data_IF_588966395056
#
_entry.id   IF_588966395056
#
_cell.length_a   1.000
_cell.length_b   1.000
_cell.length_c   1.000
_cell.angle_alpha   90.00
_cell.angle_beta   90.00
_cell.angle_gamma   90.00
#
_symmetry.space_group_name_H-M   'P 1'
#
loop_
_entity.id
_entity.type
_entity.pdbx_description
1 polymer ?
#
# COMPACT_ATOMS: atom_id res chain seq x y z
N UNK A 1 12.12 29.38 -9.27
CA UNK A 1 11.86 28.33 -8.04
C UNK A 1 11.17 27.68 -8.30
N UNK A 2 11.02 26.24 -9.60
CA UNK A 2 9.66 26.03 -9.22
C UNK A 2 10.35 24.23 -8.78
N UNK A 3 9.74 24.03 -7.72
CA UNK A 3 9.69 22.57 -6.78
C UNK A 3 9.01 21.90 -7.86
N UNK A 4 9.59 20.76 -8.76
CA UNK A 4 8.87 19.48 -9.03
C UNK A 4 8.72 18.97 -8.31
N UNK A 5 7.29 18.41 -7.75
CA UNK A 5 6.68 17.52 -7.28
C UNK A 5 6.90 16.13 -7.63
N UNK A 6 7.89 15.12 -7.70
CA UNK A 6 7.38 13.97 -8.67
C UNK A 6 5.77 13.03 -8.23
N UNK A 7 5.65 13.58 -9.96
CA UNK A 7 4.41 13.27 -10.30
C UNK A 7 3.68 11.31 -10.67
N UNK A 8 4.23 10.61 -9.41
CA UNK A 8 3.69 9.12 -9.48
C UNK A 8 3.88 8.81 -8.32
N UNK A 9 2.90 8.96 -7.16
CA UNK A 9 2.53 8.76 -5.91
C UNK A 9 2.11 7.18 -5.51
N UNK A 10 1.52 6.19 -6.88
CA UNK A 10 1.22 5.29 -6.81
C UNK A 10 1.97 4.45 -8.06
N UNK A 11 2.48 3.47 -7.25
CA UNK A 11 2.90 2.05 -8.28
C UNK A 11 1.84 1.20 -8.02
N UNK A 12 1.57 0.58 -9.19
CA UNK A 12 0.48 -1.08 -9.54
C UNK A 12 1.31 -1.82 -8.85
N UNK A 13 0.44 -2.53 -7.93
CA UNK A 13 1.06 -4.01 -7.25
C UNK A 13 -0.47 -5.40 -7.68
N UNK A 14 0.19 -6.29 -8.26
CA UNK A 14 -0.83 -7.44 -8.43
C UNK A 14 -0.37 -8.67 -7.41
N UNK A 15 -1.66 -8.72 -7.13
CA UNK A 15 -1.76 -9.77 -5.60
C UNK A 15 -2.50 -10.92 -6.15
N UNK A 16 -2.54 -11.93 -5.96
CA UNK A 16 -3.21 -13.09 -5.85
C UNK A 16 -3.85 -13.68 -4.16
N UNK A 17 -5.07 -13.73 -4.30
CA UNK A 17 -5.59 -14.21 -3.01
C UNK A 17 -6.51 -15.49 -2.92
N UNK A 18 -6.45 -15.79 -2.17
CA UNK A 18 -7.43 -17.04 -2.04
C UNK A 18 -8.50 -16.12 -2.14
N UNK A 19 -9.98 -16.39 -2.94
CA UNK A 19 -11.71 -15.74 -2.87
C UNK A 19 -11.76 -15.93 -1.96
N UNK A 20 -11.87 -16.12 -0.46
CA UNK A 20 -12.46 -15.88 0.61
C UNK A 20 -11.72 -15.10 1.29
N UNK A 21 -10.51 -14.60 1.51
CA UNK A 21 -9.87 -13.55 1.85
C UNK A 21 -10.12 -12.17 1.04
N UNK A 22 -10.55 -12.29 -0.15
CA UNK A 22 -11.18 -11.10 -1.37
C UNK A 22 -12.33 -10.39 -0.68
N UNK A 23 -13.42 -11.56 -0.53
CA UNK A 23 -14.73 -11.70 0.04
C UNK A 23 -14.66 -10.71 1.31
N UNK A 24 -14.05 -11.53 2.24
CA UNK A 24 -13.75 -10.82 3.97
C UNK A 24 -13.25 -9.38 3.71
N UNK A 25 -12.09 -9.13 2.72
CA UNK A 25 -11.69 -7.81 2.24
C UNK A 25 -12.50 -6.77 2.06
N UNK A 26 -13.28 -7.38 1.07
CA UNK A 26 -14.22 -6.52 0.61
C UNK A 26 -15.30 -6.05 1.31
N UNK A 27 -16.41 -6.87 2.48
CA UNK A 27 -16.66 -6.73 3.13
C UNK A 27 -16.23 -6.12 4.36
N UNK A 28 -14.80 -5.50 4.68
CA UNK A 28 -14.47 -5.32 5.33
C UNK A 28 -14.51 -3.47 5.00
N UNK A 29 -13.87 -3.62 3.63
CA UNK A 29 -13.58 -2.15 2.77
C UNK A 29 -14.78 -1.46 2.66
N UNK A 30 -15.91 -2.15 2.84
CA UNK A 30 -17.30 -1.55 2.51
C UNK A 30 -17.89 -1.06 3.56
N UNK A 31 -17.67 -1.88 4.88
CA UNK A 31 -17.99 -1.48 6.24
C UNK A 31 -17.24 0.16 6.73
N UNK A 32 -15.66 0.06 6.31
CA UNK A 32 -15.39 1.18 6.40
C UNK A 32 -15.58 2.83 5.45
N UNK A 33 -16.68 2.20 4.53
CA UNK A 33 -16.65 3.39 2.77
C UNK A 33 -15.92 3.78 2.45
N UNK A 34 -14.44 2.96 2.46
CA UNK A 34 -13.41 3.22 1.59
C UNK A 34 -13.20 1.97 0.65
N UNK A 35 -12.33 2.35 -0.67
CA UNK A 35 -12.23 1.37 -1.72
C UNK A 35 -11.27 0.16 -0.99
N UNK A 36 -11.11 -1.23 -1.28
CA UNK A 36 -10.44 -2.14 -1.07
C UNK A 36 -8.91 -1.77 -1.27
N UNK A 37 -8.44 -1.01 -2.05
CA UNK A 37 -7.02 -0.65 -2.84
C UNK A 37 -6.49 0.11 -1.31
N UNK A 38 -7.45 1.16 -0.53
CA UNK A 38 -7.34 1.91 0.59
C UNK A 38 -6.76 0.94 1.96
N UNK A 39 -8.24 0.04 2.13
CA UNK A 39 -7.98 -0.72 3.09
C UNK A 39 -6.76 -1.45 2.90
N UNK A 40 -6.32 -1.99 1.80
CA UNK A 40 -5.27 -2.86 1.62
C UNK A 40 -3.88 -2.37 2.27
N UNK A 41 -3.50 -0.33 1.58
CA UNK A 41 -2.72 0.00 2.29
C UNK A 41 -2.65 0.65 3.55
N UNK A 42 -3.60 0.68 4.08
CA UNK A 42 -3.72 0.85 5.53
C UNK A 42 -3.09 -0.18 6.16
N UNK A 43 -3.56 -1.56 5.76
CA UNK A 43 -3.40 -2.83 6.45
C UNK A 43 -1.48 -3.11 6.16
N UNK A 44 -0.78 -2.95 5.08
CA UNK A 44 0.35 -3.19 5.22
C UNK A 44 0.72 -1.67 5.57
N UNK A 45 0.71 -0.59 5.39
CA UNK A 45 1.53 0.48 6.57
C UNK A 45 1.17 -0.08 8.16
N UNK A 46 0.26 -0.27 9.23
CA UNK A 46 0.09 -0.88 9.86
C UNK A 46 1.15 -2.11 10.19
N UNK A 47 1.23 -2.97 9.07
CA UNK A 47 2.35 -4.02 9.27
C UNK A 47 3.68 -3.21 9.06
N UNK A 48 3.60 -2.69 8.10
CA UNK A 48 5.27 -2.22 7.91
C UNK A 48 5.35 -1.54 9.00
N UNK A 49 4.63 -0.69 10.18
CA UNK A 49 5.04 0.09 11.27
C UNK A 49 5.14 -0.78 12.11
N UNK A 50 4.47 -2.12 12.80
CA UNK A 50 4.68 -3.10 12.93
C UNK A 50 5.99 -3.36 13.77
N UNK A 51 6.83 -3.71 12.30
CA UNK A 51 7.70 -4.35 11.89
C UNK A 51 8.96 -3.24 12.19
N UNK A 52 8.47 -2.14 12.09
CA UNK A 52 9.73 -0.90 12.26
C UNK A 52 10.42 -0.81 11.10
N UNK A 53 9.29 -0.95 9.90
CA UNK A 53 9.71 -0.93 8.30
C UNK A 53 8.98 0.42 8.36
N UNK A 54 10.01 1.63 7.92
CA UNK A 54 9.19 2.78 7.93
C UNK A 54 9.52 3.55 5.89
N UNK A 55 8.00 3.48 5.26
CA UNK A 55 8.06 3.59 4.14
C UNK A 55 9.27 4.68 3.07
N UNK A 56 10.16 5.24 3.97
CA UNK A 56 11.38 5.71 3.48
C UNK A 56 12.29 5.30 3.13
N UNK A 57 12.73 4.15 3.13
CA UNK A 57 13.82 2.99 3.20
C UNK A 57 14.39 2.78 2.00
N UNK A 58 13.88 2.82 0.43
CA UNK A 58 14.05 2.77 -0.18
C UNK A 58 14.66 3.80 -1.27
N UNK A 59 16.14 4.42 -0.79
CA UNK A 59 16.81 5.74 -1.04
C UNK A 59 18.17 4.77 -1.57
N UNK A 60 18.37 3.91 -1.41
CA UNK A 60 19.33 3.67 -1.72
C UNK A 60 19.74 2.79 -3.32
N UNK A 61 20.13 3.40 -4.38
CA UNK A 61 20.74 2.63 -5.48
C UNK A 61 21.66 1.48 -5.13
N UNK A 62 20.89 0.27 -5.63
CA UNK A 62 21.59 -0.89 -6.09
C UNK A 62 21.77 -1.07 -7.32
N UNK A 63 22.57 -0.10 -7.84
CA UNK A 63 23.67 -0.40 -8.73
C UNK A 63 25.29 -1.49 -8.17
N UNK A 64 24.83 -2.64 -8.92
CA UNK A 64 26.53 -3.33 -8.73
C UNK A 64 26.17 -4.53 -9.81
#
# INVERSE_FOLDING_TARGET
MASQRPKVKTATMTLRVDPKIKAAAEAAAEREHRSITSLIEVLILDHCRSLGLTAGQNGKEQQQ
#
